data_IF_575555286781
#
_entry.id   IF_575555286781
#
_cell.length_a   1.000
_cell.length_b   1.000
_cell.length_c   1.000
_cell.angle_alpha   90.00
_cell.angle_beta   90.00
_cell.angle_gamma   90.00
#
_symmetry.space_group_name_H-M   'P 1'
#
loop_
_entity.id
_entity.type
_entity.pdbx_description
1 polymer ?
#
# COMPACT_ATOMS: atom_id res chain seq x y z
N UNK A 1 10.10 -16.16 -11.83
CA UNK A 1 8.70 -15.81 -11.02
C UNK A 1 8.74 -14.73 -10.55
N UNK A 2 7.77 -13.92 -10.23
CA UNK A 2 7.70 -12.36 -9.98
C UNK A 2 7.45 -12.43 -7.76
N UNK A 3 8.23 -11.85 -7.03
CA UNK A 3 8.10 -11.72 -6.14
C UNK A 3 7.43 -10.80 -5.58
N UNK A 4 6.10 -10.51 -4.59
CA UNK A 4 5.41 -9.78 -3.98
C UNK A 4 5.48 -9.13 -2.82
N UNK A 5 5.32 -8.59 -2.03
CA UNK A 5 4.92 -8.42 -1.15
C UNK A 5 4.70 -7.22 -0.26
N UNK A 6 3.85 -7.14 0.72
CA UNK A 6 3.22 -5.87 1.50
C UNK A 6 4.02 -6.17 2.80
N UNK A 7 4.88 -4.80 2.84
CA UNK A 7 5.56 -4.90 4.00
C UNK A 7 5.25 -3.79 5.47
N UNK A 8 4.70 -4.33 6.14
CA UNK A 8 4.21 -3.45 7.50
C UNK A 8 4.89 -3.82 8.71
N UNK A 9 4.75 -2.73 9.99
CA UNK A 9 5.39 -2.53 10.87
C UNK A 9 5.16 -3.56 11.71
N UNK A 10 4.48 -4.84 11.77
CA UNK A 10 3.83 -5.69 12.67
C UNK A 10 4.00 -6.94 11.19
N UNK A 11 3.41 -7.03 10.37
CA UNK A 11 3.45 -8.51 9.57
C UNK A 11 4.06 -8.09 8.21
N UNK A 12 4.97 -8.97 7.45
CA UNK A 12 5.38 -8.82 6.19
C UNK A 12 5.04 -9.60 5.32
N UNK A 13 3.90 -9.51 4.42
CA UNK A 13 3.29 -10.71 3.89
C UNK A 13 4.28 -10.80 2.26
N UNK A 14 4.56 -11.88 1.86
CA UNK A 14 5.22 -11.93 0.88
C UNK A 14 4.88 -13.38 0.03
N UNK A 15 4.49 -12.96 -0.95
CA UNK A 15 4.10 -14.41 -1.97
C UNK A 15 4.64 -13.76 -3.72
N UNK A 16 4.41 -15.38 -4.07
CA UNK A 16 5.14 -15.47 -5.32
C UNK A 16 4.51 -15.93 -6.20
N UNK A 17 4.22 -14.94 -7.43
CA UNK A 17 3.51 -14.94 -8.67
C UNK A 17 4.44 -15.75 -10.00
N UNK A 18 3.55 -16.72 -10.95
CA UNK A 18 3.75 -16.71 -12.12
C UNK A 18 2.77 -15.89 -13.18
N UNK A 19 3.41 -15.71 -14.21
CA UNK A 19 3.20 -14.68 -15.07
C UNK A 19 2.40 -15.86 -16.18
N UNK A 20 1.28 -15.62 -16.20
CA UNK A 20 0.64 -16.26 -17.80
C UNK A 20 -0.28 -15.25 -18.25
N UNK A 21 0.44 -14.77 -19.43
CA UNK A 21 0.00 -13.76 -20.22
C UNK A 21 0.10 -12.11 -19.40
N UNK A 22 -1.36 -11.79 -19.38
CA UNK A 22 -1.17 -10.52 -18.43
C UNK A 22 -2.35 -10.82 -16.83
N UNK A 23 -2.33 -12.22 -17.11
CA UNK A 23 -2.67 -13.04 -15.57
C UNK A 23 -1.05 -12.94 -14.56
N UNK A 24 -1.06 -12.74 -13.49
CA UNK A 24 -0.45 -13.25 -11.92
C UNK A 24 -1.30 -14.25 -11.60
N UNK A 25 -0.67 -15.67 -11.69
CA UNK A 25 -1.13 -16.33 -10.23
C UNK A 25 -0.17 -16.45 -9.08
N UNK A 26 -1.10 -16.82 -8.10
CA UNK A 26 -0.37 -16.59 -6.65
C UNK A 26 -0.11 -18.51 -6.57
N UNK A 27 1.22 -18.47 -6.62
CA UNK A 27 2.08 -19.94 -6.28
C UNK A 27 1.84 -20.13 -4.65
N UNK A 28 2.65 -19.36 -4.07
CA UNK A 28 2.74 -19.32 -2.72
C UNK A 28 2.88 -17.88 -2.16
N UNK A 29 1.89 -18.26 -0.98
CA UNK A 29 1.93 -16.68 0.23
C UNK A 29 2.96 -16.97 1.36
N UNK A 30 3.31 -16.24 2.22
CA UNK A 30 4.10 -16.36 3.37
C UNK A 30 3.56 -15.41 4.44
N UNK A 31 3.27 -14.87 5.86
CA UNK A 31 3.40 -14.20 6.65
C UNK A 31 4.24 -14.32 7.77
N UNK A 32 5.05 -13.48 8.17
CA UNK A 32 6.01 -13.41 9.06
C UNK A 32 5.81 -12.07 9.95
N UNK A 33 5.97 -12.37 11.03
CA UNK A 33 5.92 -11.18 12.48
C UNK A 33 7.36 -9.84 12.04
N UNK A 34 7.14 -8.87 11.45
CA UNK A 34 8.37 -8.41 10.94
C UNK A 34 9.40 -7.90 12.20
N UNK A 35 8.58 -7.77 13.40
CA UNK A 35 9.42 -7.36 14.63
C UNK A 35 10.40 -8.69 15.35
N UNK A 36 10.25 -9.90 14.96
CA UNK A 36 10.54 -11.19 15.14
C UNK A 36 11.87 -11.16 14.04
N UNK A 37 12.22 -10.02 13.27
CA UNK A 37 13.01 -10.05 11.79
C UNK A 37 14.03 -9.13 12.09
N UNK A 38 15.48 -9.26 11.78
CA UNK A 38 16.29 -8.14 11.90
C UNK A 38 16.43 -7.50 10.41
N UNK A 39 15.73 -7.79 9.11
CA UNK A 39 15.35 -6.63 8.25
C UNK A 39 14.61 -7.89 6.60
N UNK A 40 14.23 -6.48 5.98
CA UNK A 40 13.40 -7.35 5.03
C UNK A 40 14.44 -8.09 4.02
N UNK A 41 15.89 -8.27 3.86
CA UNK A 41 16.67 -9.27 3.30
C UNK A 41 17.03 -10.65 3.86
N UNK A 42 16.38 -10.50 4.85
CA UNK A 42 16.68 -11.90 5.97
C UNK A 42 14.97 -12.77 5.39
N UNK A 43 14.19 -11.73 5.55
CA UNK A 43 12.98 -12.49 5.26
C UNK A 43 13.12 -13.26 3.88
N UNK A 44 12.99 -11.89 2.82
CA UNK A 44 13.21 -12.37 1.67
C UNK A 44 13.88 -13.84 1.20
N UNK A 45 15.40 -13.81 1.71
CA UNK A 45 16.04 -14.94 1.63
C UNK A 45 16.15 -16.34 2.14
N UNK A 46 15.14 -16.04 3.15
CA UNK A 46 14.18 -17.42 3.77
C UNK A 46 12.85 -17.99 2.82
N UNK A 47 12.24 -16.99 2.71
CA UNK A 47 10.85 -17.37 1.58
C UNK A 47 11.70 -18.19 0.49
N UNK A 48 12.80 -17.28 0.06
CA UNK A 48 12.95 -17.78 -1.18
C UNK A 48 14.07 -19.17 -0.95
N UNK A 49 15.01 -19.49 -0.16
CA UNK A 49 14.65 -20.51 0.17
C UNK A 49 14.35 -21.44 0.54
N UNK A 50 13.14 -21.20 1.48
CA UNK A 50 12.45 -22.14 2.09
C UNK A 50 11.70 -22.59 0.81
N UNK A 51 10.78 -22.00 -0.07
CA UNK A 51 9.99 -22.39 -1.23
C UNK A 51 10.77 -22.60 -2.58
N UNK A 52 11.93 -22.44 -1.92
CA UNK A 52 12.91 -23.44 -3.70
C UNK A 52 12.22 -22.41 -4.76
N UNK A 53 12.46 -21.15 -4.37
CA UNK A 53 11.53 -20.44 -5.95
C UNK A 53 12.49 -19.73 -6.81
N UNK A 54 12.37 -19.64 -7.99
CA UNK A 54 13.44 -18.67 -9.20
C UNK A 54 12.89 -17.62 -9.30
N UNK A 55 12.88 -16.87 -8.67
CA UNK A 55 12.77 -14.96 -8.40
C UNK A 55 13.84 -14.35 -9.02
N UNK A 56 13.13 -13.54 -10.08
CA UNK A 56 13.42 -12.93 -10.96
C UNK A 56 13.71 -11.30 -11.04
N UNK A 57 12.41 -10.96 -10.35
CA UNK A 57 12.32 -9.53 -10.29
C UNK A 57 10.79 -9.77 -8.58
N UNK A 58 11.25 -8.31 -8.50
CA UNK A 58 10.53 -8.55 -6.88
C UNK A 58 9.71 -7.11 -6.86
N UNK A 59 8.42 -6.65 -6.39
CA UNK A 59 7.92 -5.28 -6.08
C UNK A 59 7.40 -5.32 -4.45
N UNK A 60 7.85 -4.34 -3.88
CA UNK A 60 7.09 -4.34 -2.67
C UNK A 60 6.39 -3.14 -2.27
N UNK A 61 5.26 -3.53 -1.60
CA UNK A 61 4.20 -1.84 -1.29
C UNK A 61 4.66 -2.27 0.43
N UNK A 62 5.15 -0.78 0.54
CA UNK A 62 5.39 -0.33 1.90
C UNK A 62 4.87 0.68 2.59
N UNK A 63 4.60 0.38 3.60
CA UNK A 63 3.48 1.59 4.91
C UNK A 63 4.88 2.76 4.74
N UNK A 64 4.64 3.84 4.05
CA UNK A 64 4.94 4.97 4.23
C UNK A 64 5.37 5.29 2.45
N UNK A 65 6.19 6.92 3.01
CA UNK A 65 6.48 7.16 1.50
C UNK A 65 7.90 6.41 1.13
N UNK A 66 7.71 6.37 -0.49
CA UNK A 66 8.76 5.65 -1.06
C UNK A 66 9.42 7.05 -1.88
N UNK A 67 10.70 7.50 -1.26
CA UNK A 67 11.51 8.18 -2.24
C UNK A 67 12.49 7.50 -2.63
N UNK A 68 12.92 8.16 -4.22
CA UNK A 68 13.80 7.52 -4.79
C UNK A 68 14.42 5.91 -4.59
N UNK A 69 13.53 5.17 -4.82
CA UNK A 69 13.43 3.90 -3.94
C UNK A 69 13.90 3.16 -3.17
N UNK A 70 13.60 4.41 -2.09
CA UNK A 70 14.25 4.01 -0.56
C UNK A 70 12.56 4.40 -0.29
N UNK A 71 12.58 3.47 1.51
CA UNK A 71 11.56 3.51 2.47
C UNK A 71 11.85 3.63 4.19
N UNK A 72 11.41 4.17 4.86
CA UNK A 72 11.59 4.14 6.37
C UNK A 72 10.51 3.42 6.56
N UNK A 73 10.71 2.06 7.72
CA UNK A 73 9.33 1.91 7.81
C UNK A 73 8.85 2.46 9.08
N UNK A 74 7.67 2.48 9.36
CA UNK A 74 7.20 3.32 10.61
C UNK A 74 7.22 2.05 11.67
N UNK A 75 7.82 2.57 12.82
CA UNK A 75 8.13 1.88 14.54
C UNK A 75 9.12 0.82 14.25
N UNK A 76 9.72 -0.03 12.94
CA UNK A 76 11.00 -0.34 12.99
C UNK A 76 12.02 -0.02 12.68
N UNK A 77 13.40 -0.37 12.99
CA UNK A 77 14.83 0.13 12.70
C UNK A 77 15.31 0.03 11.12
N UNK A 78 14.12 -0.39 10.25
CA UNK A 78 13.95 -0.74 8.96
C UNK A 78 14.16 0.33 7.99
N UNK A 79 15.36 0.59 6.90
CA UNK A 79 15.50 1.35 5.62
C UNK A 79 15.72 0.25 4.79
N UNK A 80 14.74 0.36 3.80
CA UNK A 80 14.59 -0.39 2.38
C UNK A 80 15.28 0.33 1.39
N UNK A 81 16.02 0.06 0.56
CA UNK A 81 16.55 0.45 -0.85
C UNK A 81 16.35 -0.63 -1.87
N UNK A 82 15.96 -0.22 -2.63
CA UNK A 82 15.23 -1.59 -3.53
C UNK A 82 16.73 -1.76 -4.41
N UNK A 83 17.48 -0.42 -4.97
CA UNK A 83 18.94 -1.18 -5.14
C UNK A 83 19.50 -2.08 -4.48
N UNK A 84 20.15 -1.55 -3.30
CA UNK A 84 20.57 -2.36 -2.16
C UNK A 84 20.20 -4.03 -2.28
N UNK A 85 18.60 -3.73 -2.10
CA UNK A 85 18.06 -4.88 -2.26
C UNK A 85 18.43 -5.82 -3.13
N UNK A 86 18.38 -5.64 -4.47
CA UNK A 86 18.25 -6.30 -5.56
C UNK A 86 19.66 -6.86 -6.16
N UNK A 87 20.59 -5.98 -5.03
CA UNK A 87 22.28 -6.38 -4.95
C UNK A 87 22.22 -7.30 -4.41
N UNK A 88 21.74 -7.48 -3.23
CA UNK A 88 22.40 -8.48 -2.23
C UNK A 88 21.29 -9.81 -2.45
N UNK A 89 20.09 -9.82 -3.15
CA UNK A 89 19.54 -10.66 -3.38
C UNK A 89 19.76 -11.48 -5.16
N UNK A 90 20.41 -10.73 -5.61
CA UNK A 90 20.90 -10.81 -7.46
C UNK A 90 19.60 -11.13 -8.27
N UNK A 91 18.67 -10.27 -7.69
CA UNK A 91 17.18 -10.10 -8.73
C UNK A 91 17.80 -8.72 -9.68
N UNK A 92 17.29 -8.67 -10.38
CA UNK A 92 17.37 -8.15 -11.86
C UNK A 92 16.61 -6.77 -11.79
N UNK A 93 15.46 -6.71 -10.77
CA UNK A 93 14.41 -5.97 -10.86
C UNK A 93 14.18 -5.64 -9.86
N UNK A 94 13.95 -4.63 -8.73
CA UNK A 94 13.17 -4.23 -7.00
C UNK A 94 12.94 -3.20 -7.73
N UNK A 95 11.10 -3.40 -7.44
CA UNK A 95 10.11 -2.35 -7.09
C UNK A 95 10.23 -1.54 -5.55
N UNK A 96 10.13 -0.42 -5.13
CA UNK A 96 9.46 -0.22 -3.91
C UNK A 96 8.11 0.66 -4.09
N UNK A 97 6.87 0.47 -3.56
CA UNK A 97 6.19 1.33 -3.91
C UNK A 97 5.33 2.09 -2.79
N UNK A 98 4.45 2.70 -2.79
CA UNK A 98 3.92 3.06 -1.29
C UNK A 98 2.66 1.50 -1.56
N UNK A 99 2.39 1.56 -0.45
CA UNK A 99 1.01 0.09 0.20
C UNK A 99 -0.13 0.62 -0.97
N UNK A 100 -0.68 2.27 -0.35
CA UNK A 100 -1.94 2.28 -0.97
C UNK A 100 -1.53 2.17 -2.86
N UNK A 101 -0.61 2.95 -3.07
CA UNK A 101 -0.19 3.06 -4.58
C UNK A 101 -0.78 1.15 -5.22
N UNK A 102 0.31 0.56 -4.25
CA UNK A 102 -0.08 -0.99 -4.75
C UNK A 102 -1.46 -1.67 -4.78
N UNK A 103 -2.40 -0.83 -3.63
CA UNK A 103 -3.68 -1.59 -3.70
C UNK A 103 -4.19 -0.90 -4.90
N UNK A 104 -4.09 0.28 -5.76
CA UNK A 104 -4.49 0.78 -6.56
C UNK A 104 -4.30 0.22 -8.23
N UNK A 105 -2.78 -0.24 -7.82
CA UNK A 105 -2.55 -1.63 -8.80
C UNK A 105 -3.39 -2.72 -8.94
N UNK A 106 -3.54 -3.42 -8.06
CA UNK A 106 -4.39 -3.99 -7.35
C UNK A 106 -5.65 -4.32 -7.78
N UNK A 107 -6.32 -3.08 -7.90
CA UNK A 107 -8.04 -2.75 -8.46
C UNK A 107 -8.08 -3.78 -9.20
N UNK A 108 -7.58 -3.13 -10.66
CA UNK A 108 -7.39 -4.26 -11.75
C UNK A 108 -6.98 -5.53 -11.52
N UNK A 109 -6.72 -6.24 -10.71
CA UNK A 109 -7.27 -7.53 -10.89
C UNK A 109 -8.28 -7.88 -10.02
N UNK A 110 -9.31 -7.13 -9.92
CA UNK A 110 -10.79 -7.28 -8.88
C UNK A 110 -11.39 -7.67 -10.59
N UNK A 111 -11.99 -8.23 -9.77
CA UNK A 111 -14.12 -8.72 -10.77
C UNK A 111 -15.01 -8.16 -10.25
N UNK A 112 -15.80 -8.35 -10.62
CA UNK A 112 -17.02 -7.31 -10.75
C UNK A 112 -17.58 -8.25 -8.76
N UNK A 113 -17.66 -8.96 -9.10
CA UNK A 113 -18.10 -9.57 -7.74
C UNK A 113 -17.24 -9.49 -6.20
N UNK A 114 -15.99 -8.92 -6.47
CA UNK A 114 -15.24 -8.55 -5.38
C UNK A 114 -15.36 -6.56 -5.05
N UNK A 115 -16.51 -5.89 -5.45
CA UNK A 115 -17.11 -4.52 -5.39
C UNK A 115 -18.25 -4.83 -5.07
N UNK A 116 -18.97 -3.99 -3.92
CA UNK A 116 -20.01 -3.60 -3.60
C UNK A 116 -20.61 -2.03 -4.10
N UNK A 117 -21.62 -1.69 -4.79
CA UNK A 117 -21.69 -0.58 -4.95
C UNK A 117 -21.93 0.39 -3.66
N UNK A 118 -21.79 1.16 -3.48
CA UNK A 118 -22.26 2.15 -2.32
C UNK A 118 -23.55 2.98 -3.22
N UNK A 119 -23.09 3.58 -4.08
CA UNK A 119 -23.68 4.99 -4.58
C UNK A 119 -23.50 4.35 -6.29
N UNK A 120 -24.38 4.34 -7.12
CA UNK A 120 -24.51 4.35 -8.54
C UNK A 120 -23.83 5.54 -9.43
N UNK A 121 -23.12 5.09 -10.04
CA UNK A 121 -22.06 6.52 -10.70
C UNK A 121 -22.86 6.00 -12.48
N UNK A 122 -22.55 7.63 -13.52
CA UNK A 122 -22.30 6.92 -14.31
C UNK A 122 -21.76 5.70 -15.45
N UNK A 123 -22.72 4.84 -15.85
CA UNK A 123 -22.18 3.88 -16.71
C UNK A 123 -20.80 3.87 -17.54
N UNK A 124 -21.26 5.47 -18.04
CA UNK A 124 -19.72 6.34 -19.10
C UNK A 124 -19.07 7.07 -18.05
N UNK A 125 -19.03 7.07 -17.25
CA UNK A 125 -17.79 7.57 -16.47
C UNK A 125 -16.43 7.50 -16.53
N UNK A 126 -15.74 8.39 -17.23
CA UNK A 126 -14.61 7.96 -17.45
C UNK A 126 -14.06 9.30 -16.45
N UNK A 127 -12.20 9.18 -16.05
CA UNK A 127 -11.69 9.86 -15.72
C UNK A 127 -11.00 9.45 -14.58
N UNK A 128 -10.12 10.39 -13.65
CA UNK A 128 -8.96 9.92 -12.42
C UNK A 128 -10.15 9.13 -11.42
N UNK A 129 -9.49 8.20 -10.84
CA UNK A 129 -9.97 7.27 -9.77
C UNK A 129 -9.51 7.67 -8.43
N UNK A 130 -10.35 7.25 -7.20
CA UNK A 130 -9.23 7.85 -6.05
C UNK A 130 -9.34 6.35 -5.47
N UNK A 131 -8.37 5.81 -4.77
CA UNK A 131 -8.50 4.41 -3.72
C UNK A 131 -8.32 5.10 -2.51
N UNK A 132 -9.52 5.00 -1.40
CA UNK A 132 -9.60 5.38 0.10
C UNK A 132 -9.52 4.05 0.44
N UNK A 133 -8.69 3.91 2.32
CA UNK A 133 -8.84 2.85 2.84
C UNK A 133 -8.45 3.42 4.37
N UNK A 134 -9.46 3.32 4.57
CA UNK A 134 -9.91 3.61 6.51
C UNK A 134 -9.27 2.07 7.10
N UNK A 135 -7.73 2.58 8.25
CA UNK A 135 -7.55 1.10 8.73
C UNK A 135 -6.90 1.86 9.95
N UNK A 136 -6.19 1.08 10.41
CA UNK A 136 -4.75 2.04 11.32
C UNK A 136 -4.63 3.38 11.60
N UNK A 137 -4.81 3.88 9.89
CA UNK A 137 -4.72 5.56 9.53
C UNK A 137 -5.40 5.59 8.10
N UNK A 138 -5.34 6.79 7.41
CA UNK A 138 -6.30 6.62 6.66
C UNK A 138 -5.20 6.95 5.04
N UNK A 139 -5.32 5.77 4.43
CA UNK A 139 -4.46 5.59 3.28
C UNK A 139 -5.10 6.70 1.67
N UNK A 140 -4.79 6.81 0.98
CA UNK A 140 -5.41 7.53 0.10
C UNK A 140 -3.96 7.39 -1.39
N UNK A 141 -4.63 6.78 -2.73
CA UNK A 141 -3.83 6.73 -3.49
C UNK A 141 -5.13 7.64 -4.86
N UNK A 142 -4.25 7.90 -5.94
CA UNK A 142 -4.93 8.79 -6.92
C UNK A 142 -4.46 7.73 -8.51
N UNK A 143 -5.38 7.34 -9.20
CA UNK A 143 -5.16 6.75 -10.37
C UNK A 143 -5.38 7.52 -11.83
N UNK A 144 -4.74 8.78 -12.50
CA UNK A 144 -4.72 9.49 -13.04
C UNK A 144 -5.70 8.80 -14.65
N UNK A 145 -6.60 9.32 -15.47
CA UNK A 145 -6.38 8.59 -16.52
C UNK A 145 -5.58 8.94 -17.69
N UNK A 146 -5.17 8.37 -18.37
CA UNK A 146 -4.51 9.15 -19.73
C UNK A 146 -5.10 8.86 -20.92
N UNK A 147 -6.39 8.44 -20.75
CA UNK A 147 -7.22 7.78 -22.56
C UNK A 147 -6.87 6.99 -22.31
N UNK A 148 -6.13 6.27 -22.19
CA UNK A 148 -6.06 4.17 -21.98
C UNK A 148 -6.40 3.78 -20.96
N UNK A 149 -5.37 3.67 -20.06
CA UNK A 149 -5.42 3.33 -18.60
C UNK A 149 -5.32 4.13 -17.35
N UNK A 150 -5.06 3.32 -16.35
CA UNK A 150 -4.83 4.33 -14.91
C UNK A 150 -4.09 4.26 -14.81
N UNK A 151 -3.37 5.24 -14.20
CA UNK A 151 -1.73 5.37 -13.96
C UNK A 151 -2.10 5.72 -12.20
N UNK A 152 -1.48 4.87 -11.32
CA UNK A 152 -1.86 4.99 -9.85
C UNK A 152 -0.67 5.69 -9.24
N UNK A 153 -0.39 6.77 -8.68
CA UNK A 153 0.81 7.46 -7.21
C UNK A 153 0.21 7.55 -6.46
N UNK A 154 1.06 7.76 -5.52
CA UNK A 154 1.04 7.81 -4.21
C UNK A 154 0.76 9.24 -3.63
N UNK A 155 -0.03 9.33 -2.73
CA UNK A 155 -0.58 10.50 -1.71
C UNK A 155 -0.46 10.53 -0.41
N UNK A 156 -0.42 11.70 0.29
CA UNK A 156 -0.61 11.70 1.54
C UNK A 156 -2.11 12.50 1.92
N UNK A 157 -3.16 12.27 1.06
CA UNK A 157 -4.31 12.81 1.12
C UNK A 157 -5.30 12.43 2.65
N UNK A 158 -4.63 11.50 3.25
CA UNK A 158 -5.51 11.31 4.76
C UNK A 158 -4.65 12.30 5.31
N UNK A 159 -4.04 12.75 5.41
CA UNK A 159 -3.53 13.66 6.27
C UNK A 159 -3.78 15.47 5.56
N UNK A 160 -4.48 15.88 4.77
CA UNK A 160 -5.15 16.84 4.54
C UNK A 160 -6.33 17.18 5.95
N UNK A 161 -6.68 18.43 6.02
CA UNK A 161 -6.97 19.39 7.33
C UNK A 161 -8.52 18.47 7.28
N UNK A 162 -9.19 18.53 8.78
CA UNK A 162 -10.60 18.09 8.08
C UNK A 162 -11.42 19.42 8.30
N UNK A 163 -12.55 19.10 7.15
CA UNK A 163 -13.12 20.41 7.08
C UNK A 163 -14.86 19.95 7.19
N UNK A 164 -15.05 20.60 8.58
CA UNK A 164 -16.22 20.45 8.58
C UNK A 164 -17.36 20.95 8.37
N UNK A 165 -18.67 20.62 7.70
CA UNK A 165 -19.79 21.26 6.98
C UNK A 165 -21.36 21.56 7.62
N UNK A 166 -21.18 21.44 8.85
CA UNK A 166 -22.27 21.42 10.08
C UNK A 166 -22.20 21.64 11.31
N UNK A 167 -22.59 22.32 11.96
CA UNK A 167 -22.85 22.80 13.21
C UNK A 167 -21.87 21.77 14.50
N UNK A 168 -22.20 20.31 14.27
CA UNK A 168 -21.87 19.14 14.50
C UNK A 168 -20.43 18.91 14.39
N UNK A 169 -20.15 18.97 13.16
CA UNK A 169 -19.12 18.66 12.88
C UNK A 169 -17.87 19.89 13.28
N UNK A 170 -18.48 20.76 13.18
CA UNK A 170 -17.52 22.05 14.30
C UNK A 170 -17.53 22.15 15.15
N UNK A 171 -18.27 21.52 16.31
CA UNK A 171 -18.06 21.04 17.14
C UNK A 171 -17.04 20.11 17.60
N UNK A 172 -17.40 18.75 16.56
CA UNK A 172 -16.39 17.96 16.70
C UNK A 172 -14.80 18.37 16.53
N UNK A 173 -14.21 18.82 15.37
CA UNK A 173 -13.23 19.71 15.22
C UNK A 173 -12.59 20.78 16.50
N UNK A 174 -13.39 21.41 16.90
CA UNK A 174 -12.92 22.36 18.11
C UNK A 174 -12.62 21.73 19.26
N UNK A 175 -13.54 20.31 19.26
CA UNK A 175 -13.51 19.38 20.49
C UNK A 175 -11.65 18.75 20.75
N UNK A 176 -11.70 18.29 19.24
CA UNK A 176 -10.40 17.25 19.03
C UNK A 176 -9.20 18.42 18.56
N UNK A 177 -9.47 19.56 18.22
CA UNK A 177 -8.59 20.58 18.29
C UNK A 177 -7.36 20.67 19.80
N UNK A 178 -8.55 21.27 20.74
CA UNK A 178 -8.40 21.01 22.17
C UNK A 178 -7.16 19.55 22.43
N UNK A 179 -7.41 18.89 22.12
CA UNK A 179 -6.68 17.65 22.62
C UNK A 179 -5.49 17.20 21.82
N UNK A 180 -5.61 17.39 20.50
CA UNK A 180 -4.74 17.31 19.58
C UNK A 180 -3.86 18.40 18.87
N UNK A 181 -4.32 19.46 19.02
CA UNK A 181 -3.88 20.32 17.73
C UNK A 181 -4.55 20.33 16.66
N UNK A 182 -3.62 20.51 15.77
CA UNK A 182 -3.78 20.08 13.91
C UNK A 182 -4.70 18.70 13.92
N UNK A 183 -6.27 19.22 13.20
CA UNK A 183 -7.07 17.56 12.98
C UNK A 183 -7.11 17.18 11.43
N UNK A 184 -6.21 16.64 10.70
CA UNK A 184 -6.88 15.81 9.46
C UNK A 184 -7.95 14.63 9.68
N UNK A 185 -8.12 14.33 8.38
CA UNK A 185 -8.90 13.65 8.17
C UNK A 185 -8.20 12.26 8.62
N UNK A 186 -7.15 11.89 9.06
CA UNK A 186 -6.93 10.41 9.19
C UNK A 186 -7.24 10.31 10.82
N UNK A 187 -6.84 12.15 11.50
CA UNK A 187 -7.73 11.54 12.97
C UNK A 187 -9.20 11.10 13.41
N UNK A 188 -9.85 11.36 12.39
CA UNK A 188 -11.25 10.78 12.80
C UNK A 188 -11.82 9.37 11.63
N UNK A 189 -11.12 9.61 10.56
CA UNK A 189 -11.31 7.98 9.45
C UNK A 189 -10.38 7.22 9.72
N UNK A 190 -10.21 6.48 10.85
CA UNK A 190 -9.17 5.59 11.08
C UNK A 190 -9.29 4.96 12.54
N UNK A 191 -8.89 3.96 12.96
CA UNK A 191 -9.52 2.72 13.61
C UNK A 191 -9.08 3.35 14.90
N UNK A 192 -7.89 4.29 15.00
CA UNK A 192 -8.01 5.36 16.43
C UNK A 192 -8.58 6.41 16.43
N UNK A 193 -8.91 6.89 15.50
CA UNK A 193 -10.03 7.90 15.37
C UNK A 193 -11.88 7.76 15.53
N UNK A 194 -11.78 6.47 15.78
CA UNK A 194 -13.44 6.09 16.03
C UNK A 194 -13.37 5.34 17.66
#
# INVERSE_FOLDING_TARGET
MILAGEIGATRTRLAAFETQGNKLQQVVEKIYMSQEQSGLPEIISDFIRTEGIPVQSACFGVAGPVRAGRSKISNLPWIIDSRELGRQLKLNSVGLINDLEAYAYGIDALESKDFIALSEGSEDAEGNRAVISARTGLGVAGLYWDGFRHHPFACEGGHADFAPRNELEMELLGYLQKKYGRISCERILSGPGI
#
